data_IF_816440189295
#
_entry.id   IF_816440189295
#
_cell.length_a   1.000
_cell.length_b   1.000
_cell.length_c   1.000
_cell.angle_alpha   90.00
_cell.angle_beta   90.00
_cell.angle_gamma   90.00
#
_symmetry.space_group_name_H-M   'P 1'
#
loop_
_entity.id
_entity.type
_entity.pdbx_description
1 polymer ?
#
# COMPACT_ATOMS: atom_id res chain seq x y z
N UNK A 1 -13.74 9.74 16.30
CA UNK A 1 -14.08 8.99 14.63
C UNK A 1 -14.04 10.09 13.64
N UNK A 2 -12.72 10.98 13.69
CA UNK A 2 -12.90 11.87 12.68
C UNK A 2 -13.13 11.82 11.66
N UNK A 3 -14.30 11.88 10.48
CA UNK A 3 -14.24 11.81 9.14
C UNK A 3 -13.70 12.78 8.73
N UNK A 4 -12.34 12.81 7.68
CA UNK A 4 -11.60 13.23 7.15
C UNK A 4 -11.96 14.27 6.25
N UNK A 5 -12.30 15.23 6.39
CA UNK A 5 -12.63 16.56 4.76
C UNK A 5 -11.78 16.12 3.77
N UNK A 6 -12.00 15.93 2.93
CA UNK A 6 -11.11 16.00 1.74
C UNK A 6 -10.39 17.38 1.83
N UNK A 7 -8.31 17.43 1.51
CA UNK A 7 -7.62 18.19 1.70
C UNK A 7 -8.10 19.62 0.93
N UNK A 8 -8.69 19.56 -0.02
CA UNK A 8 -8.96 20.40 -0.68
C UNK A 8 -9.52 20.99 -0.26
N UNK A 9 -10.77 20.80 0.68
CA UNK A 9 -11.97 21.39 1.50
C UNK A 9 -11.14 21.98 2.80
N UNK A 10 -10.09 21.75 3.42
CA UNK A 10 -9.48 22.02 4.44
C UNK A 10 -8.94 23.31 4.32
N UNK A 11 -8.82 24.45 5.16
CA UNK A 11 -8.15 25.64 5.48
C UNK A 11 -6.63 25.29 5.30
N UNK A 12 -5.36 25.92 5.40
CA UNK A 12 -4.42 25.45 5.80
C UNK A 12 -3.74 25.41 7.03
N UNK A 13 -4.53 26.57 8.27
CA UNK A 13 -4.31 25.66 9.81
C UNK A 13 -4.60 24.57 9.75
N UNK A 14 -6.02 23.82 9.20
CA UNK A 14 -7.29 22.58 9.19
C UNK A 14 -5.91 21.18 8.79
N UNK A 15 -5.14 21.71 7.95
CA UNK A 15 -4.64 20.64 6.74
C UNK A 15 -2.90 20.18 7.82
N UNK A 16 -2.69 21.57 8.92
CA UNK A 16 -1.50 21.17 9.95
C UNK A 16 -2.07 20.25 11.04
N UNK A 17 -3.31 21.32 11.58
CA UNK A 17 -3.32 19.53 12.47
C UNK A 17 -3.80 18.84 12.53
N UNK A 18 -4.75 18.51 10.65
CA UNK A 18 -4.29 16.95 10.81
C UNK A 18 -3.57 16.27 10.45
N UNK A 19 -2.13 16.96 10.02
CA UNK A 19 -0.92 16.06 9.99
C UNK A 19 -0.82 15.99 11.50
N UNK A 20 -0.49 16.99 12.26
CA UNK A 20 0.09 16.83 13.91
C UNK A 20 -0.27 16.18 14.70
N UNK A 21 -1.84 15.72 13.93
CA UNK A 21 -2.38 14.49 14.97
C UNK A 21 -1.88 13.19 14.13
N UNK A 22 -2.24 13.08 12.93
CA UNK A 22 -1.65 11.83 12.58
C UNK A 22 -0.02 11.66 13.09
N UNK A 23 0.68 12.05 13.29
CA UNK A 23 2.28 12.27 13.35
C UNK A 23 2.23 11.56 14.93
N UNK A 24 1.49 12.79 15.72
CA UNK A 24 1.53 12.45 17.35
C UNK A 24 0.55 11.11 17.67
N UNK A 25 0.00 10.71 17.20
CA UNK A 25 -0.58 9.22 16.86
C UNK A 25 0.36 8.45 16.42
N UNK A 26 1.13 8.23 15.27
CA UNK A 26 1.88 7.50 15.31
C UNK A 26 3.28 7.62 16.18
N UNK A 27 3.78 9.21 16.70
CA UNK A 27 4.78 8.97 17.60
C UNK A 27 4.42 8.10 18.93
N UNK A 28 3.32 8.59 19.61
CA UNK A 28 3.01 7.61 20.48
C UNK A 28 2.89 6.12 20.18
N UNK A 29 2.03 5.55 19.42
CA UNK A 29 2.58 4.39 18.73
C UNK A 29 4.04 3.92 18.70
N UNK A 30 4.61 4.88 17.96
CA UNK A 30 6.33 4.07 18.04
C UNK A 30 6.82 4.09 19.44
N UNK A 31 6.43 4.87 20.26
CA UNK A 31 7.11 4.90 22.05
C UNK A 31 6.38 4.20 22.92
N UNK A 32 4.67 3.43 22.26
CA UNK A 32 4.81 2.51 23.25
C UNK A 32 5.32 1.10 22.61
N UNK A 33 5.33 1.23 21.89
CA UNK A 33 6.20 0.44 21.23
C UNK A 33 7.62 0.13 21.46
N UNK A 34 7.72 -0.68 22.93
CA UNK A 34 8.54 -1.03 23.79
C UNK A 34 9.36 -2.74 23.21
N UNK A 35 8.69 -2.76 22.04
CA UNK A 35 8.36 -4.36 21.63
C UNK A 35 9.82 -4.40 20.50
N UNK A 36 10.55 -5.63 21.27
CA UNK A 36 11.80 -5.92 20.42
C UNK A 36 11.84 -5.77 18.80
N UNK A 37 13.48 -6.19 18.37
CA UNK A 37 13.45 -6.54 16.75
C UNK A 37 12.58 -6.99 16.30
N UNK A 38 11.44 -7.12 15.53
CA UNK A 38 10.65 -7.91 14.66
C UNK A 38 11.42 -8.96 13.70
N UNK A 39 12.54 -8.18 13.23
CA UNK A 39 13.44 -8.46 12.06
C UNK A 39 13.77 -9.67 12.59
N UNK A 40 13.80 -10.82 12.39
CA UNK A 40 14.44 -12.14 12.15
C UNK A 40 15.53 -11.86 11.03
N UNK A 41 16.92 -12.01 11.34
CA UNK A 41 17.56 -11.55 10.23
C UNK A 41 17.43 -11.92 8.79
N UNK A 42 17.73 -11.07 7.31
CA UNK A 42 16.79 -11.62 6.42
C UNK A 42 17.04 -12.35 5.57
N UNK A 43 16.53 -13.20 5.79
CA UNK A 43 16.67 -14.43 5.14
C UNK A 43 16.01 -14.23 3.66
N UNK A 44 16.70 -14.11 2.49
CA UNK A 44 16.49 -13.78 0.99
C UNK A 44 15.37 -14.47 0.50
N UNK A 45 14.15 -13.62 -0.07
CA UNK A 45 13.12 -14.25 -0.96
C UNK A 45 12.97 -14.37 -1.82
N UNK A 46 14.17 -14.98 -2.74
CA UNK A 46 13.95 -15.21 -3.85
C UNK A 46 12.33 -15.92 -4.53
N UNK A 47 12.02 -14.79 -5.46
CA UNK A 47 10.84 -14.71 -6.14
C UNK A 47 10.98 -15.70 -7.59
N UNK A 48 11.00 -16.84 -7.93
CA UNK A 48 11.63 -17.27 -9.21
C UNK A 48 9.82 -17.62 -9.34
N UNK A 49 9.15 -16.64 -9.89
CA UNK A 49 7.86 -16.44 -11.04
C UNK A 49 8.20 -17.30 -12.46
N UNK A 50 7.84 -18.70 -12.09
CA UNK A 50 7.84 -19.21 -14.19
C UNK A 50 6.38 -18.42 -14.73
N UNK A 51 6.34 -18.01 -15.79
CA UNK A 51 6.10 -17.18 -16.62
C UNK A 51 4.62 -18.50 -16.90
N UNK A 52 3.38 -18.31 -16.12
CA UNK A 52 2.03 -18.79 -16.86
C UNK A 52 1.60 -18.31 -18.23
N UNK A 53 2.24 -19.12 -19.13
CA UNK A 53 2.01 -18.82 -20.30
C UNK A 53 0.27 -18.64 -20.46
N UNK A 54 0.26 -17.79 -20.57
CA UNK A 54 -1.75 -17.60 -21.16
C UNK A 54 -1.83 -18.37 -22.57
N UNK A 55 -2.80 -19.35 -22.37
CA UNK A 55 -2.53 -20.14 -24.27
C UNK A 55 -3.27 -18.50 -24.60
N UNK A 56 -3.28 -18.17 -25.34
CA UNK A 56 -3.77 -17.46 -26.30
C UNK A 56 -4.42 -18.61 -27.81
N UNK A 57 -5.95 -18.92 -26.85
CA UNK A 57 -6.13 -19.92 -28.73
C UNK A 57 -6.31 -18.80 -30.16
N UNK A 58 -5.97 -18.98 -30.79
CA UNK A 58 -6.11 -18.78 -32.13
C UNK A 58 -6.98 -19.06 -32.20
N UNK A 59 -8.44 -18.31 -33.01
CA UNK A 59 -9.66 -18.20 -33.22
C UNK A 59 -9.72 -18.41 -35.21
N UNK A 60 -9.83 -19.74 -35.71
CA UNK A 60 -9.88 -19.78 -37.26
C UNK A 60 -10.58 -19.28 -37.96
N UNK A 61 -10.64 -18.31 -38.31
CA UNK A 61 -11.60 -17.62 -39.24
C UNK A 61 -10.93 -17.90 -40.37
N UNK A 62 -12.07 -19.11 -41.31
CA UNK A 62 -11.85 -19.52 -43.13
C UNK A 62 -12.66 -18.53 -43.54
N UNK A 63 -11.72 -17.56 -44.28
CA UNK A 63 -13.00 -16.68 -45.37
C UNK A 63 -13.45 -17.86 -46.58
N UNK A 64 -14.60 -18.42 -46.78
CA UNK A 64 -14.87 -18.96 -47.91
C UNK A 64 -15.27 -18.11 -49.19
N UNK A 65 -14.73 -18.84 -50.16
CA UNK A 65 -14.15 -18.51 -51.55
C UNK A 65 -15.21 -18.76 -52.20
#
# INVERSE_FOLDING_TARGET
MHNALHPDRMTQPERLDEVADILATGLIRLKARKSSRLSADRGESSVDFTARQSGHVPVNRRRKS
#
